data_IF_352245242920
#
_entry.id   IF_352245242920
#
_cell.length_a   1.000
_cell.length_b   1.000
_cell.length_c   1.000
_cell.angle_alpha   90.00
_cell.angle_beta   90.00
_cell.angle_gamma   90.00
#
_symmetry.space_group_name_H-M   'P 1'
#
loop_
_entity.id
_entity.type
_entity.pdbx_description
1 polymer ?
#
# COMPACT_ATOMS: atom_id res chain seq x y z
N UNK A 1 25.06 -6.16 0.55
CA UNK A 1 26.12 -5.45 -0.42
C UNK A 1 25.75 -5.31 -1.93
N UNK A 2 25.49 -6.30 -2.78
CA UNK A 2 24.71 -5.84 -3.81
C UNK A 2 23.66 -4.78 -3.98
N UNK A 3 22.77 -4.93 -3.11
CA UNK A 3 21.73 -4.23 -3.33
C UNK A 3 22.06 -2.70 -3.13
N UNK A 4 23.29 -2.33 -2.02
CA UNK A 4 23.67 -1.31 -1.77
C UNK A 4 24.71 -0.73 -3.31
N UNK A 5 25.28 -1.65 -4.41
CA UNK A 5 25.86 -0.88 -5.40
C UNK A 5 24.99 -0.88 -6.52
N UNK A 6 23.61 -1.76 -6.56
CA UNK A 6 22.43 -0.77 -7.37
C UNK A 6 21.94 0.05 -6.78
N UNK A 7 21.80 0.55 -5.57
CA UNK A 7 20.98 2.12 -5.39
C UNK A 7 22.50 3.09 -6.08
N UNK A 8 23.57 2.55 -5.62
CA UNK A 8 24.76 3.73 -5.67
C UNK A 8 24.80 4.10 -7.65
N UNK A 9 24.27 3.29 -8.01
CA UNK A 9 24.33 3.91 -9.47
C UNK A 9 22.75 3.86 -9.86
N UNK A 10 21.59 3.69 -9.62
CA UNK A 10 20.32 3.88 -9.62
C UNK A 10 19.90 5.64 -10.06
N UNK A 11 19.01 5.41 -11.14
CA UNK A 11 18.53 7.21 -11.34
C UNK A 11 17.34 7.26 -10.75
N UNK A 12 16.93 6.03 -9.86
CA UNK A 12 15.45 5.99 -9.30
C UNK A 12 15.45 5.25 -8.27
N UNK A 13 14.80 5.43 -7.43
CA UNK A 13 14.28 4.35 -6.24
C UNK A 13 12.91 4.49 -5.82
N UNK A 14 12.01 3.65 -5.82
CA UNK A 14 10.78 3.87 -5.48
C UNK A 14 10.83 2.53 -4.26
N UNK A 15 10.17 3.22 -3.16
CA UNK A 15 9.77 2.63 -2.30
C UNK A 15 8.02 3.49 -1.74
N UNK A 16 7.56 2.22 -0.90
CA UNK A 16 5.98 2.66 -0.28
C UNK A 16 6.04 3.94 0.54
N UNK A 17 6.25 4.04 1.60
CA UNK A 17 6.24 5.19 2.29
C UNK A 17 5.42 4.59 3.48
N UNK A 18 4.52 5.44 4.44
CA UNK A 18 4.00 4.78 5.54
C UNK A 18 4.53 3.80 6.52
N UNK A 19 5.84 3.78 6.83
CA UNK A 19 6.75 2.88 7.69
C UNK A 19 6.66 1.67 6.95
N UNK A 20 6.64 1.31 5.65
CA UNK A 20 6.71 0.22 5.04
C UNK A 20 8.28 -0.37 5.15
N UNK A 21 9.11 0.34 4.63
CA UNK A 21 10.62 0.57 4.27
C UNK A 21 11.14 1.87 5.42
N UNK A 22 11.29 0.97 6.77
CA UNK A 22 12.04 2.12 7.84
C UNK A 22 13.80 2.51 7.42
N UNK A 23 14.02 1.15 6.76
CA UNK A 23 15.48 1.21 6.63
C UNK A 23 16.05 1.91 5.39
N UNK A 24 14.61 2.47 4.04
CA UNK A 24 15.36 3.12 2.98
C UNK A 24 15.35 4.56 3.15
N UNK A 25 15.67 5.64 4.19
CA UNK A 25 16.36 6.98 4.43
C UNK A 25 17.84 6.46 4.57
N UNK A 26 18.14 5.08 5.27
CA UNK A 26 18.93 4.79 5.77
C UNK A 26 20.05 4.35 4.27
N UNK A 27 19.26 3.63 3.48
CA UNK A 27 19.81 3.28 2.71
C UNK A 27 20.29 4.32 1.30
N UNK A 28 19.15 5.34 1.07
CA UNK A 28 19.48 6.46 0.57
C UNK A 28 20.83 7.32 0.89
N UNK A 29 21.49 7.75 1.47
CA UNK A 29 21.64 8.30 2.51
C UNK A 29 23.20 7.36 2.42
N UNK A 30 23.28 6.35 2.64
CA UNK A 30 24.41 5.36 2.36
C UNK A 30 24.93 5.32 0.80
N UNK A 31 23.84 5.24 0.15
CA UNK A 31 24.06 4.63 -0.86
C UNK A 31 25.24 6.50 -1.47
N UNK A 32 25.52 7.45 -1.16
CA UNK A 32 26.08 8.57 -1.54
C UNK A 32 25.76 8.68 -3.12
N UNK A 33 24.94 8.69 -3.45
CA UNK A 33 24.38 9.00 -5.48
C UNK A 33 23.74 10.30 -5.24
N UNK A 34 23.97 11.10 -5.36
CA UNK A 34 23.89 12.79 -5.40
C UNK A 34 22.87 12.61 -7.19
N UNK A 35 22.66 11.95 -7.63
CA UNK A 35 21.79 11.66 -8.85
C UNK A 35 20.50 10.99 -8.52
N UNK A 36 20.51 10.00 -7.62
CA UNK A 36 19.19 9.83 -7.18
C UNK A 36 17.80 10.12 -7.03
N UNK A 37 17.08 9.86 -8.03
CA UNK A 37 15.64 10.99 -7.64
C UNK A 37 14.66 9.39 -6.63
N UNK A 38 14.90 9.69 -4.95
CA UNK A 38 13.81 8.69 -4.25
C UNK A 38 12.42 9.04 -4.57
N UNK A 39 11.82 8.56 -4.60
CA UNK A 39 10.55 8.20 -4.76
C UNK A 39 9.10 7.47 -3.38
N UNK A 40 8.59 8.45 -2.70
CA UNK A 40 7.97 7.82 -1.71
C UNK A 40 6.32 7.79 -2.82
N UNK A 41 5.99 6.18 -3.05
CA UNK A 41 5.06 5.72 -3.64
C UNK A 41 3.82 6.77 -3.20
N UNK A 42 3.65 6.49 -2.03
CA UNK A 42 1.94 7.20 -1.23
C UNK A 42 2.22 8.48 -1.06
N UNK A 43 3.44 9.57 -1.55
CA UNK A 43 3.39 10.78 -1.25
C UNK A 43 1.96 11.83 -1.76
N UNK A 44 0.91 12.10 -1.03
CA UNK A 44 -0.31 12.68 -1.34
C UNK A 44 -1.78 12.15 -1.16
N UNK A 45 -1.53 10.33 -0.75
CA UNK A 45 -2.21 9.42 0.10
C UNK A 45 -2.55 10.18 1.30
N UNK A 46 -4.06 10.06 1.29
CA UNK A 46 -4.70 10.20 2.53
C UNK A 46 -4.58 9.17 3.59
N UNK A 47 -3.79 8.82 4.41
CA UNK A 47 -3.58 7.72 5.23
C UNK A 47 -4.49 7.46 5.83
N UNK A 48 -4.96 5.92 6.65
CA UNK A 48 -5.65 5.45 7.40
C UNK A 48 -4.34 5.42 8.58
N UNK A 49 -4.70 5.73 9.71
CA UNK A 49 -3.97 5.62 10.93
C UNK A 49 -4.26 4.02 11.83
N UNK A 50 -2.93 3.90 11.86
CA UNK A 50 -3.40 2.97 13.58
C UNK A 50 -3.38 3.41 14.18
N UNK A 51 -4.09 2.70 15.25
CA UNK A 51 -4.77 2.95 16.49
C UNK A 51 -3.77 2.48 17.69
N UNK A 52 -2.72 1.32 17.75
CA UNK A 52 -2.13 0.88 18.52
C UNK A 52 -1.00 1.46 19.25
N UNK A 53 -0.76 2.15 20.32
CA UNK A 53 0.27 2.62 20.99
C UNK A 53 1.81 2.25 20.35
N UNK A 54 1.66 1.07 20.38
CA UNK A 54 2.94 -0.34 20.63
C UNK A 54 3.53 -0.35 19.12
N UNK A 55 2.74 -0.61 18.17
CA UNK A 55 2.19 -0.70 17.00
C UNK A 55 2.99 1.00 16.14
N UNK A 56 2.38 1.44 16.44
CA UNK A 56 2.74 3.18 15.89
C UNK A 56 4.23 3.79 16.31
N UNK A 57 4.38 3.17 17.70
CA UNK A 57 5.93 3.47 17.94
C UNK A 57 7.15 2.84 17.40
N UNK A 58 6.75 1.11 16.70
CA UNK A 58 7.63 0.51 16.25
C UNK A 58 7.46 0.85 14.64
N UNK A 59 6.73 0.92 14.37
CA UNK A 59 5.92 1.26 12.91
C UNK A 59 5.52 2.31 12.01
N UNK A 60 5.20 3.30 13.12
CA UNK A 60 4.69 4.26 12.79
C UNK A 60 3.50 4.52 12.91
N UNK A 61 2.83 5.73 12.37
CA UNK A 61 1.10 5.86 12.49
C UNK A 61 0.02 5.15 11.48
N UNK A 62 1.01 5.15 10.33
CA UNK A 62 0.02 4.72 9.27
C UNK A 62 -0.02 3.30 8.66
N UNK A 63 -1.07 2.78 8.39
CA UNK A 63 -1.59 1.98 7.74
C UNK A 63 -0.48 2.04 6.44
N UNK A 64 0.75 0.69 5.93
CA UNK A 64 1.32 1.42 4.71
C UNK A 64 0.77 0.68 3.57
N UNK A 65 -0.73 -0.25 3.92
CA UNK A 65 -1.20 -0.85 2.47
C UNK A 65 -2.04 -0.18 1.74
N UNK A 66 -1.77 1.34 1.15
CA UNK A 66 -2.08 2.03 0.54
C UNK A 66 -2.73 1.29 -0.70
N UNK A 67 -1.44 0.21 -1.35
CA UNK A 67 -1.98 0.14 -2.55
C UNK A 67 -2.81 -1.01 -2.78
N UNK A 68 -3.18 -1.30 -2.26
CA UNK A 68 -4.70 -2.32 -2.07
C UNK A 68 -6.21 -1.12 -2.10
N UNK A 69 -5.76 0.06 -2.00
CA UNK A 69 -6.91 1.23 -2.71
C UNK A 69 -6.57 1.53 -4.78
N UNK A 70 -7.54 0.69 -5.38
CA UNK A 70 -7.41 1.35 -6.69
C UNK A 70 -6.91 2.44 -6.65
N UNK A 71 -7.68 3.54 -5.84
CA UNK A 71 -8.10 4.60 -5.99
C UNK A 71 -6.27 5.36 -5.36
N UNK A 72 -5.66 4.86 -4.64
CA UNK A 72 -4.43 4.88 -4.16
C UNK A 72 -3.81 4.90 -5.07
N UNK A 73 -3.70 3.88 -5.71
CA UNK A 73 -2.66 2.97 -6.86
C UNK A 73 -2.62 4.03 -8.03
N UNK A 74 -3.85 4.82 -8.23
CA UNK A 74 -3.52 5.74 -9.21
C UNK A 74 -2.40 6.84 -8.96
N UNK A 75 -2.58 7.21 -7.43
CA UNK A 75 -1.16 8.09 -7.08
C UNK A 75 -0.31 7.71 -7.26
N UNK A 76 0.31 6.80 -6.71
CA UNK A 76 1.55 5.93 -6.67
C UNK A 76 2.04 5.50 -8.26
N UNK A 77 1.26 5.20 -8.91
CA UNK A 77 1.04 5.91 -10.33
C UNK A 77 1.71 6.72 -11.27
N UNK A 78 1.34 7.92 -10.56
CA UNK A 78 1.26 9.09 -11.33
C UNK A 78 2.80 9.31 -10.78
N UNK A 79 3.18 9.26 -8.86
CA UNK A 79 3.91 9.70 -8.74
C UNK A 79 5.70 9.08 -9.24
N UNK A 80 5.41 7.44 -9.38
CA UNK A 80 6.55 6.80 -10.35
C UNK A 80 6.66 7.68 -11.22
N UNK A 81 5.73 7.91 -12.37
CA UNK A 81 5.75 8.36 -13.68
C UNK A 81 6.46 9.49 -13.44
N UNK A 82 6.05 9.93 -12.76
CA UNK A 82 6.58 11.89 -12.83
C UNK A 82 7.77 11.75 -12.17
N UNK A 83 8.43 10.81 -11.45
CA UNK A 83 10.16 10.59 -11.66
C UNK A 83 10.70 10.23 -12.54
N UNK A 84 9.90 8.90 -13.09
CA UNK A 84 10.56 8.76 -14.59
C UNK A 84 10.53 9.95 -15.41
N UNK A 85 9.75 10.43 -15.78
CA UNK A 85 9.78 11.59 -16.84
C UNK A 85 11.09 12.88 -16.43
N UNK A 86 10.76 12.83 -14.69
CA UNK A 86 12.06 13.54 -14.34
C UNK A 86 13.73 13.22 -14.71
N UNK A 87 14.15 11.63 -14.48
CA UNK A 87 15.37 11.63 -14.84
C UNK A 87 15.55 10.77 -16.14
N UNK A 88 14.11 10.65 -17.20
CA UNK A 88 14.36 9.94 -18.29
C UNK A 88 13.65 10.80 -19.08
N UNK A 89 13.48 12.19 -19.26
CA UNK A 89 12.81 12.99 -20.17
C UNK A 89 12.50 12.77 -22.10
N UNK A 90 13.48 11.93 -22.61
CA UNK A 90 13.74 11.42 -23.63
C UNK A 90 12.33 10.33 -24.02
N UNK A 91 12.17 9.61 -22.93
CA UNK A 91 11.20 8.92 -22.84
C UNK A 91 9.99 9.04 -22.39
N UNK A 92 9.55 10.54 -22.18
CA UNK A 92 8.41 11.41 -21.77
C UNK A 92 7.21 10.31 -22.00
N UNK A 93 6.39 10.67 -23.72
CA UNK A 93 5.86 10.52 -23.98
C UNK A 93 5.37 8.62 -23.82
N UNK A 94 6.63 7.58 -23.28
CA UNK A 94 6.55 6.63 -23.15
C UNK A 94 5.58 6.46 -22.20
N UNK A 95 5.96 6.91 -20.98
CA UNK A 95 5.84 6.83 -19.34
C UNK A 95 4.30 7.53 -19.43
N UNK A 96 4.26 8.65 -19.85
CA UNK A 96 2.76 9.36 -20.01
C UNK A 96 1.42 8.10 -20.73
N UNK A 97 2.25 7.71 -21.92
CA UNK A 97 1.04 6.63 -22.32
C UNK A 97 0.73 5.73 -21.68
N UNK A 98 1.61 4.83 -20.99
CA UNK A 98 1.84 3.49 -20.14
C UNK A 98 1.07 4.24 -18.81
N UNK A 99 0.86 5.27 -18.14
CA UNK A 99 0.30 6.05 -17.38
C UNK A 99 -1.51 5.58 -17.84
N UNK A 100 -1.74 6.68 -18.83
CA UNK A 100 -3.09 6.80 -19.48
C UNK A 100 -3.53 5.49 -19.21
N UNK A 101 -3.01 4.45 -19.85
CA UNK A 101 -3.51 2.90 -20.27
C UNK A 101 -3.58 1.95 -18.50
N UNK A 102 -2.52 2.66 -18.27
CA UNK A 102 -2.93 2.41 -16.61
C UNK A 102 -3.99 2.42 -15.80
N UNK A 103 -3.78 3.75 -15.59
CA UNK A 103 -5.30 4.69 -14.56
C UNK A 103 -6.55 4.06 -15.73
N UNK A 104 -6.79 4.37 -17.01
CA UNK A 104 -7.96 3.68 -17.66
C UNK A 104 -8.36 2.04 -17.21
N UNK A 105 -7.35 1.28 -16.70
CA UNK A 105 -7.86 -0.14 -16.21
C UNK A 105 -8.36 0.07 -14.82
N UNK A 106 -7.72 0.87 -13.87
CA UNK A 106 -8.06 1.03 -12.23
C UNK A 106 -9.31 1.69 -12.69
N UNK A 107 -9.22 3.00 -13.56
CA UNK A 107 -10.57 3.02 -13.68
C UNK A 107 -12.07 2.50 -13.71
N UNK A 108 -11.69 1.59 -15.12
CA UNK A 108 -12.51 0.32 -15.42
C UNK A 108 -12.62 -0.48 -14.03
N UNK A 109 -11.90 -1.06 -12.94
CA UNK A 109 -11.69 -1.70 -12.06
C UNK A 109 -12.88 -1.36 -10.98
N UNK A 110 -12.38 -0.29 -10.82
CA UNK A 110 -13.03 0.67 -9.46
C UNK A 110 -14.22 0.63 -10.09
N UNK A 111 -14.79 0.91 -10.97
CA UNK A 111 -16.48 0.94 -11.16
C UNK A 111 -17.03 -0.62 -11.12
N UNK A 112 -15.94 -1.34 -11.62
CA UNK A 112 -16.76 -3.12 -11.82
C UNK A 112 -16.87 -3.55 -10.06
N UNK A 113 -15.93 -2.98 -9.33
CA UNK A 113 -16.64 -3.69 -7.90
C UNK A 113 -16.86 -2.28 -7.38
N UNK A 114 -17.05 -1.32 -7.55
CA UNK A 114 -18.25 -0.42 -7.20
C UNK A 114 -19.47 -0.88 -7.21
N UNK A 115 -19.81 -1.23 -8.57
CA UNK A 115 -21.17 -2.20 -8.72
C UNK A 115 -21.46 -3.48 -8.97
N UNK A 116 -20.24 -4.75 -7.92
CA UNK A 116 -20.53 -5.58 -7.87
C UNK A 116 -20.74 -5.38 -5.90
N UNK A 117 -19.69 -4.94 -5.23
CA UNK A 117 -19.73 -4.68 -3.74
C UNK A 117 -20.92 -4.26 -3.47
N UNK A 118 -21.76 -3.05 -4.06
CA UNK A 118 -23.03 -2.00 -3.95
C UNK A 118 -24.17 -3.65 -3.87
N UNK A 119 -23.94 -4.43 -4.66
CA UNK A 119 -24.45 -5.64 -4.67
C UNK A 119 -24.11 -6.84 -3.81
N UNK A 120 -23.28 -6.86 -3.29
CA UNK A 120 -23.27 -7.83 -2.06
C UNK A 120 -23.89 -7.91 -1.14
N UNK A 121 -24.05 -9.16 -0.78
CA UNK A 121 -25.47 -9.83 0.33
C UNK A 121 -24.59 -9.57 1.75
N UNK A 122 -23.44 -10.41 2.01
CA UNK A 122 -22.34 -9.96 2.43
C UNK A 122 -21.12 -9.17 2.73
N UNK A 123 -20.28 -7.97 3.69
CA UNK A 123 -19.65 -7.13 3.29
C UNK A 123 -18.68 -7.83 4.53
N UNK A 124 -18.30 -8.59 5.04
CA UNK A 124 -17.63 -8.48 5.94
C UNK A 124 -17.05 -9.92 5.66
N UNK A 125 -15.55 -9.69 6.06
CA UNK A 125 -14.66 -10.75 5.62
C UNK A 125 -14.10 -11.13 6.72
N UNK A 126 -12.89 -12.42 6.57
CA UNK A 126 -11.56 -12.45 7.55
C UNK A 126 -10.57 -13.25 6.42
N UNK A 127 -8.99 -12.13 7.03
CA UNK A 127 -8.14 -12.08 6.48
C UNK A 127 -7.05 -12.79 7.34
N UNK A 128 -6.07 -13.49 6.96
CA UNK A 128 -4.54 -13.96 7.85
C UNK A 128 -4.27 -12.24 8.29
N UNK A 129 -3.81 -11.23 7.59
CA UNK A 129 -3.56 -9.92 8.42
C UNK A 129 -4.36 -8.89 7.68
N UNK A 130 -4.54 -7.74 8.62
CA UNK A 130 -5.24 -6.34 8.21
C UNK A 130 -4.96 -5.49 7.35
N UNK A 131 -4.03 -6.35 5.99
CA UNK A 131 -4.32 -5.20 5.05
C UNK A 131 -4.93 -4.64 4.28
N UNK A 132 -6.76 -4.92 4.23
CA UNK A 132 -7.39 -4.37 3.47
C UNK A 132 -8.71 -3.47 4.18
N UNK A 133 -7.87 -2.69 4.73
CA UNK A 133 -8.70 -1.58 5.36
C UNK A 133 -8.88 -0.42 4.16
N UNK A 134 -8.16 -0.19 3.53
CA UNK A 134 -7.74 0.76 2.16
C UNK A 134 -8.67 0.07 1.36
N UNK A 135 -8.69 -0.92 1.14
CA UNK A 135 -10.34 -1.79 -0.10
C UNK A 135 -11.05 -1.47 0.82
N UNK A 136 -11.77 -1.67 2.21
CA UNK A 136 -12.47 -1.89 2.83
C UNK A 136 -13.23 -0.35 2.75
N UNK A 137 -12.38 0.88 2.84
CA UNK A 137 -12.48 2.16 2.96
C UNK A 137 -13.54 2.53 1.35
N UNK A 138 -13.00 2.00 0.39
CA UNK A 138 -12.90 2.25 -1.09
C UNK A 138 -14.01 1.82 -1.22
N UNK A 139 -14.53 0.51 -1.03
CA UNK A 139 -16.29 -0.27 -1.31
C UNK A 139 -16.73 -0.21 -0.42
N UNK A 140 -16.93 0.30 0.73
CA UNK A 140 -18.14 0.21 2.35
C UNK A 140 -17.93 -1.27 2.06
N UNK A 141 -16.72 -2.14 2.43
CA UNK A 141 -16.44 -3.32 3.11
C UNK A 141 -16.12 -3.61 4.38
N UNK A 142 -16.24 -4.84 5.08
CA UNK A 142 -15.02 -4.59 6.32
C UNK A 142 -14.73 -5.70 6.56
N UNK A 143 -13.22 -5.99 6.84
CA UNK A 143 -12.29 -7.11 7.31
C UNK A 143 -12.25 -7.04 8.90
N UNK A 144 -12.04 -8.34 9.21
CA UNK A 144 -11.17 -8.89 10.45
C UNK A 144 -10.18 -9.61 10.34
N UNK A 145 -9.61 -9.86 10.90
CA UNK A 145 -7.69 -10.54 10.55
C UNK A 145 -7.57 -11.19 12.43
N UNK A 146 -6.53 -12.41 11.52
CA UNK A 146 -6.63 -13.45 12.35
C UNK A 146 -4.99 -12.57 13.30
N UNK A 147 -3.77 -11.99 12.33
CA UNK A 147 -3.14 -10.72 12.68
C UNK A 147 -3.16 -9.34 12.70
N UNK A 148 -2.59 -8.30 13.26
CA UNK A 148 -2.67 -6.97 13.22
C UNK A 148 -2.34 -6.39 11.86
N UNK A 149 -1.76 -5.43 11.67
CA UNK A 149 -1.67 -4.82 10.48
C UNK A 149 -0.21 -4.61 9.96
N UNK A 150 0.62 -5.28 11.12
CA UNK A 150 2.34 -5.35 10.60
C UNK A 150 2.61 -6.79 10.61
N UNK A 151 1.52 -7.65 11.06
CA UNK A 151 1.66 -8.91 11.11
C UNK A 151 2.69 -9.72 11.67
N UNK A 152 3.16 -8.58 13.31
CA UNK A 152 4.02 -9.13 14.16
C UNK A 152 3.43 -9.97 15.11
N UNK A 153 4.08 -11.39 15.75
CA UNK A 153 4.12 -12.54 16.58
C UNK A 153 3.20 -13.38 15.84
N UNK A 154 2.12 -14.07 16.99
CA UNK A 154 1.99 -14.90 16.65
C UNK A 154 0.40 -15.30 17.39
N UNK A 155 -0.56 -15.18 16.69
CA UNK A 155 -2.19 -14.89 17.29
C UNK A 155 -2.09 -15.64 18.59
N UNK A 156 -2.80 -14.81 19.76
CA UNK A 156 -3.14 -15.33 20.95
C UNK A 156 -4.74 -16.50 20.65
N UNK A 157 -4.83 -17.38 21.48
CA UNK A 157 -6.02 -18.13 21.52
C UNK A 157 -6.78 -16.97 21.97
N UNK A 158 -7.34 -16.30 22.74
CA UNK A 158 -8.00 -15.20 22.83
C UNK A 158 -8.71 -14.41 21.35
N UNK A 159 -8.01 -14.13 20.94
CA UNK A 159 -8.03 -13.60 19.16
C UNK A 159 -8.39 -14.35 18.61
N UNK A 160 -7.66 -15.59 18.51
CA UNK A 160 -8.93 -16.64 17.37
C UNK A 160 -9.92 -16.84 18.24
N UNK A 161 -10.18 -17.09 19.18
CA UNK A 161 -11.48 -17.37 19.87
C UNK A 161 -12.61 -16.06 19.36
N UNK A 162 -12.18 -15.12 19.76
CA UNK A 162 -12.75 -14.17 19.29
C UNK A 162 -13.42 -14.07 17.81
N UNK A 163 -12.11 -13.94 16.38
CA UNK A 163 -12.33 -14.28 15.28
C UNK A 163 -13.27 -15.39 14.91
N UNK A 164 -13.16 -16.37 15.82
CA UNK A 164 -14.06 -17.93 15.62
C UNK A 164 -15.85 -16.89 15.99
N UNK A 165 -16.05 -16.86 16.98
CA UNK A 165 -17.37 -16.28 17.39
C UNK A 165 -17.55 -15.22 16.34
N UNK A 166 -16.93 -13.84 15.68
CA UNK A 166 -17.15 -13.05 14.56
C UNK A 166 -17.44 -13.48 13.49
N UNK A 167 -16.85 -14.36 12.86
CA UNK A 167 -17.43 -15.50 11.96
C UNK A 167 -18.62 -16.21 11.92
N UNK A 168 -18.99 -16.58 12.71
CA UNK A 168 -20.01 -17.78 13.06
C UNK A 168 -21.17 -16.84 13.36
N UNK A 169 -21.09 -15.15 13.91
CA UNK A 169 -21.98 -14.12 14.12
C UNK A 169 -22.26 -13.65 12.77
N UNK A 170 -21.41 -13.30 11.79
CA UNK A 170 -21.31 -12.73 10.45
C UNK A 170 -21.50 -13.72 9.16
N UNK A 171 -22.13 -14.70 9.70
CA UNK A 171 -21.94 -15.94 8.55
C UNK A 171 -20.65 -16.17 7.36
N UNK A 172 -19.56 -15.75 7.77
CA UNK A 172 -18.27 -16.12 7.11
C UNK A 172 -17.78 -17.57 6.89
#
# INVERSE_FOLDING_TARGET
PENMKQLATAQVFVYNGFGMEPWAKQAIEAAKNDKLVSVVATEGVEAIKNTDPEEIKEHGAEDPHAWLSLKNAKIEVKNIKDALVKVDPANKDYYEKNYTEYVAKLDAMIKKYEEQFAKAPHKNFVTGHAAFAYLCRDFGLEQNSVEDVFAEGEPNAAQLAKLIEYAKENHI
#
